data_IF_020144204342
#
_entry.id   IF_020144204342
#
_cell.length_a   1.000
_cell.length_b   1.000
_cell.length_c   1.000
_cell.angle_alpha   90.00
_cell.angle_beta   90.00
_cell.angle_gamma   90.00
#
_symmetry.space_group_name_H-M   'P 1'
#
loop_
_entity.id
_entity.type
_entity.pdbx_description
1 polymer ?
#
# COMPACT_ATOMS: atom_id res chain seq x y z
N UNK A 1 13.40 -3.64 -13.18
CA UNK A 1 12.90 -2.84 -12.21
C UNK A 1 13.27 -0.96 -12.86
N UNK A 2 14.61 -0.29 -12.58
CA UNK A 2 14.82 0.70 -12.80
C UNK A 2 14.25 1.29 -14.52
N UNK A 3 14.56 -0.17 -15.40
CA UNK A 3 14.01 -0.13 -16.95
C UNK A 3 12.10 0.25 -17.06
N UNK A 4 12.17 -0.22 -16.09
CA UNK A 4 10.38 -0.86 -16.41
C UNK A 4 9.76 0.62 -15.94
N UNK A 5 10.49 1.12 -14.60
CA UNK A 5 9.91 2.62 -14.65
C UNK A 5 10.17 3.62 -15.82
N UNK A 6 11.11 3.34 -16.24
CA UNK A 6 11.35 4.42 -17.43
C UNK A 6 10.94 4.07 -18.53
N UNK A 7 10.71 2.76 -19.07
CA UNK A 7 9.50 2.75 -19.93
C UNK A 7 8.23 2.90 -19.82
N UNK A 8 7.56 2.61 -18.49
CA UNK A 8 6.27 2.76 -18.46
C UNK A 8 5.58 3.55 -17.61
N UNK A 9 6.78 4.40 -16.53
CA UNK A 9 6.16 5.39 -15.95
C UNK A 9 7.12 6.56 -16.26
N UNK A 10 7.28 7.18 -17.28
CA UNK A 10 8.17 8.32 -17.51
C UNK A 10 7.90 9.82 -16.87
N UNK A 11 6.48 10.09 -16.33
CA UNK A 11 6.18 10.67 -15.96
C UNK A 11 6.29 10.37 -14.24
N UNK A 12 6.42 9.56 -13.56
CA UNK A 12 6.74 8.75 -12.41
C UNK A 12 8.06 9.40 -11.65
N UNK A 13 9.43 8.86 -12.98
CA UNK A 13 10.39 8.95 -12.65
C UNK A 13 10.78 10.29 -12.95
N UNK A 14 10.50 11.41 -13.57
CA UNK A 14 10.65 12.70 -14.28
C UNK A 14 11.19 13.43 -12.38
N UNK A 15 12.45 13.62 -12.45
CA UNK A 15 12.95 14.09 -11.41
C UNK A 15 13.34 13.69 -10.26
N UNK A 16 13.76 11.94 -10.37
CA UNK A 16 14.30 10.92 -10.02
C UNK A 16 15.33 10.46 -10.56
N UNK A 17 16.72 10.62 -9.66
CA UNK A 17 17.94 9.97 -10.10
C UNK A 17 18.19 8.61 -10.04
N UNK A 18 17.57 8.00 -11.53
CA UNK A 18 17.29 6.26 -11.48
C UNK A 18 18.99 5.66 -11.47
N UNK A 19 19.71 5.93 -11.44
CA UNK A 19 21.32 5.92 -11.24
C UNK A 19 21.38 5.42 -9.38
N UNK A 20 20.77 5.91 -8.43
CA UNK A 20 20.58 5.84 -7.05
C UNK A 20 20.17 4.64 -6.82
N UNK A 21 19.87 4.32 -5.54
CA UNK A 21 18.60 3.20 -5.37
C UNK A 21 17.29 3.33 -4.99
N UNK A 22 16.37 3.12 -5.45
CA UNK A 22 14.94 2.91 -5.58
C UNK A 22 14.75 2.77 -4.10
N UNK A 23 14.87 1.59 -3.21
CA UNK A 23 15.02 1.32 -2.27
C UNK A 23 15.57 2.16 -0.87
N UNK A 24 15.11 2.54 -0.11
CA UNK A 24 15.57 3.15 1.34
C UNK A 24 16.64 2.16 2.07
N UNK A 25 17.83 1.86 2.74
CA UNK A 25 18.45 1.32 3.44
C UNK A 25 17.47 1.24 4.78
N UNK A 26 17.30 -0.29 5.26
CA UNK A 26 16.86 -1.05 5.88
C UNK A 26 14.94 -0.90 6.14
N UNK A 27 14.10 -1.34 6.61
CA UNK A 27 12.77 -1.14 6.79
C UNK A 27 12.36 -1.20 8.39
N UNK A 28 11.19 -0.78 8.74
CA UNK A 28 10.59 -0.72 10.08
C UNK A 28 9.63 -2.18 9.81
N UNK A 29 9.86 -3.26 10.86
CA UNK A 29 9.54 -4.44 11.00
C UNK A 29 8.72 -4.10 12.32
N UNK A 30 7.48 -4.97 12.78
CA UNK A 30 6.73 -4.90 14.41
C UNK A 30 6.13 -6.23 14.12
N UNK A 31 6.51 -6.86 14.71
CA UNK A 31 5.87 -8.64 15.58
C UNK A 31 4.76 -8.28 15.79
N UNK A 32 3.96 -9.11 15.18
CA UNK A 32 2.30 -8.76 15.43
C UNK A 32 2.06 -10.17 16.40
N UNK A 33 1.55 -10.40 17.47
CA UNK A 33 1.36 -11.70 18.49
C UNK A 33 0.06 -11.54 18.92
N UNK A 34 -0.88 -10.96 18.29
CA UNK A 34 -2.20 -10.28 18.73
C UNK A 34 -2.94 -10.37 17.52
N UNK A 35 -4.31 -10.62 17.98
CA UNK A 35 -5.59 -9.98 17.07
C UNK A 35 -5.77 -8.40 16.77
N UNK A 36 -5.88 -8.20 18.27
CA UNK A 36 -6.18 -6.67 17.99
C UNK A 36 -5.06 -6.00 18.05
N UNK A 37 -3.60 -6.47 17.97
CA UNK A 37 -2.39 -6.00 17.38
C UNK A 37 -2.73 -5.76 15.81
N UNK A 38 -2.86 -6.85 15.10
CA UNK A 38 -3.44 -7.25 13.56
C UNK A 38 -4.22 -6.18 13.47
N UNK A 39 -4.97 -5.71 14.04
CA UNK A 39 -6.72 -4.92 14.05
C UNK A 39 -6.20 -3.72 13.70
N UNK A 40 -5.48 -3.13 15.05
CA UNK A 40 -4.61 -1.50 15.14
C UNK A 40 -3.91 -1.66 13.44
N UNK A 41 -2.99 -2.38 13.33
CA UNK A 41 -2.34 -2.14 12.18
C UNK A 41 -3.14 -1.91 10.62
N UNK A 42 -3.82 -3.37 10.64
CA UNK A 42 -4.71 -2.96 9.63
C UNK A 42 -5.29 -1.76 9.56
N UNK A 43 -5.67 -1.33 10.13
CA UNK A 43 -6.97 0.04 10.47
C UNK A 43 -6.13 0.73 10.35
N UNK A 44 -4.57 1.26 10.75
CA UNK A 44 -3.47 2.40 10.34
C UNK A 44 -3.09 1.81 8.85
N UNK A 45 -3.02 0.63 8.02
CA UNK A 45 -2.58 0.47 6.81
C UNK A 45 -4.20 1.32 5.94
N UNK A 46 -4.84 0.75 5.98
CA UNK A 46 -6.21 1.44 5.86
C UNK A 46 -6.48 2.80 5.52
N UNK A 47 -5.71 3.52 6.90
CA UNK A 47 -5.95 5.13 6.75
C UNK A 47 -4.81 5.43 6.61
N UNK A 48 -4.05 5.08 6.02
CA UNK A 48 -2.75 5.98 5.94
C UNK A 48 -3.30 7.01 4.19
N UNK A 49 -3.79 6.47 3.48
CA UNK A 49 -4.23 7.20 2.28
C UNK A 49 -4.46 8.17 2.74
N UNK A 50 -5.89 8.27 3.10
CA UNK A 50 -6.72 9.55 4.39
C UNK A 50 -5.63 10.28 4.78
N UNK A 51 -4.91 9.77 5.47
CA UNK A 51 -4.20 10.35 6.55
C UNK A 51 -2.86 11.15 5.56
N UNK A 52 -2.46 10.92 4.72
CA UNK A 52 -1.84 11.51 3.21
C UNK A 52 -1.93 12.15 2.60
N UNK A 53 -3.62 12.71 2.71
CA UNK A 53 -4.38 13.59 1.60
C UNK A 53 -4.61 13.00 0.16
N UNK A 54 -4.03 11.55 -0.06
CA UNK A 54 -4.30 11.03 -1.08
C UNK A 54 -5.70 10.91 -1.85
N UNK A 55 -6.67 10.61 -1.09
CA UNK A 55 -8.63 10.27 -1.27
C UNK A 55 -9.14 10.79 0.11
N UNK A 56 -10.58 10.92 0.47
CA UNK A 56 -11.41 11.81 1.03
C UNK A 56 -11.69 10.35 1.96
N UNK A 57 -12.17 8.98 1.70
CA UNK A 57 -12.35 7.34 2.14
C UNK A 57 -11.22 6.58 1.97
N UNK A 58 -11.16 5.59 3.17
CA UNK A 58 -10.09 4.87 2.47
C UNK A 58 -10.41 3.86 1.58
N UNK A 59 -11.42 3.85 1.23
CA UNK A 59 -12.33 2.41 0.54
C UNK A 59 -11.97 2.97 -0.84
N UNK A 60 -11.72 4.13 -0.84
CA UNK A 60 -11.40 4.90 -2.55
C UNK A 60 -9.89 4.79 -3.31
N UNK A 61 -9.39 4.38 -2.14
CA UNK A 61 -7.69 3.95 -2.61
C UNK A 61 -7.49 2.45 -3.27
N UNK A 62 -7.43 2.82 -5.00
CA UNK A 62 -7.50 1.72 -5.23
C UNK A 62 -6.18 0.72 -5.49
N UNK A 63 -5.21 0.84 -4.74
CA UNK A 63 -4.09 0.06 -4.43
C UNK A 63 -4.40 -0.30 -2.88
N UNK A 64 -5.46 -0.06 -1.72
CA UNK A 64 -5.58 -0.78 -0.70
C UNK A 64 -6.74 -2.03 -0.57
N UNK A 65 -6.40 -2.53 0.10
CA UNK A 65 -7.84 -3.35 0.69
C UNK A 65 -8.60 -2.88 1.42
N UNK A 66 -9.08 -2.20 1.51
CA UNK A 66 -9.95 -1.22 2.94
C UNK A 66 -11.54 -1.73 2.11
N UNK A 67 -11.50 -1.50 0.61
CA UNK A 67 -12.76 -1.78 0.15
C UNK A 67 -13.73 -2.96 -0.08
N UNK A 68 -12.39 -4.45 0.13
CA UNK A 68 -12.68 -5.54 0.36
C UNK A 68 -13.29 -6.25 1.40
N UNK A 69 -12.91 -4.97 2.59
CA UNK A 69 -13.15 -5.78 4.37
C UNK A 69 -13.93 -4.82 4.12
N UNK A 70 -14.64 -3.60 3.73
CA UNK A 70 -15.43 -2.66 4.26
C UNK A 70 -16.82 -2.53 3.43
N UNK A 71 -16.76 -3.08 2.27
CA UNK A 71 -17.62 -3.14 1.35
C UNK A 71 -17.89 -4.24 0.37
N UNK A 72 -17.11 -5.43 0.59
CA UNK A 72 -17.26 -6.89 0.26
C UNK A 72 -16.70 -6.45 -1.28
N UNK A 73 -16.13 -5.28 -1.74
CA UNK A 73 -15.71 -5.36 -3.64
C UNK A 73 -14.04 -6.32 -3.60
N UNK A 74 -14.20 -6.54 -4.79
CA UNK A 74 -13.22 -7.07 -5.45
C UNK A 74 -11.66 -6.00 -5.47
N UNK A 75 -10.20 -6.37 -5.33
CA UNK A 75 -9.21 -5.60 -5.09
C UNK A 75 -8.76 -6.09 -6.41
N UNK A 76 -8.62 -6.94 -7.41
CA UNK A 76 -8.43 -7.39 -8.44
C UNK A 76 -7.10 -8.82 -8.16
N UNK A 77 -7.28 -9.29 -6.68
CA UNK A 77 -6.71 -10.90 -6.11
C UNK A 77 -7.64 -11.23 -5.44
N UNK A 78 -7.49 -12.13 -5.01
CA UNK A 78 -8.72 -13.01 -4.11
C UNK A 78 -8.04 -12.51 -2.64
N UNK A 79 -8.89 -12.15 -1.37
CA UNK A 79 -8.29 -12.48 -0.66
C UNK A 79 -9.28 -13.41 0.37
N UNK A 80 -8.09 -14.43 0.98
CA UNK A 80 -8.64 -15.63 1.61
C UNK A 80 -8.77 -15.48 2.98
N UNK A 81 -9.79 -15.70 3.83
CA UNK A 81 -9.71 -15.40 5.44
C UNK A 81 -8.98 -16.82 5.51
N UNK A 82 -7.86 -16.37 6.66
CA UNK A 82 -7.22 -17.48 7.19
C UNK A 82 -8.38 -17.96 8.48
N UNK A 83 -8.81 -19.24 8.07
CA UNK A 83 -10.35 -20.34 9.15
C UNK A 83 -8.92 -19.90 10.48
#
# INVERSE_FOLDING_TARGET
MKRFLEEHLPAYVAGIDLKERIWQARFYDFNVFSVDKAREKLEYMHNNPVRKGLVENAVEWCYGSARWYLLHRSVGIEIVSLS
#
